data_IF_845682821670
#
_entry.id   IF_845682821670
#
_cell.length_a   1.000
_cell.length_b   1.000
_cell.length_c   1.000
_cell.angle_alpha   90.00
_cell.angle_beta   90.00
_cell.angle_gamma   90.00
#
_symmetry.space_group_name_H-M   'P 1'
#
loop_
_entity.id
_entity.type
_entity.pdbx_description
1 polymer ?
#
# COMPACT_ATOMS: atom_id res chain seq x y z
N UNK A 1 37.21 -25.36 -10.47
CA UNK A 1 36.79 -24.53 -9.62
C UNK A 1 36.00 -23.29 -10.19
N UNK A 2 36.17 -23.19 -11.67
CA UNK A 2 34.93 -22.02 -12.37
C UNK A 2 33.70 -21.92 -11.82
N UNK A 3 33.02 -23.21 -11.93
CA UNK A 3 31.36 -23.41 -12.31
C UNK A 3 31.22 -23.18 -10.97
N UNK A 4 31.16 -23.30 -10.01
CA UNK A 4 31.00 -23.28 -8.68
C UNK A 4 30.86 -21.75 -8.11
N UNK A 5 31.71 -20.59 -8.66
CA UNK A 5 31.63 -19.66 -8.38
C UNK A 5 30.54 -18.68 -9.70
N UNK A 6 30.87 -19.35 -10.61
CA UNK A 6 29.11 -18.33 -11.00
C UNK A 6 27.96 -18.98 -10.87
N UNK A 7 27.82 -20.23 -9.79
CA UNK A 7 26.57 -20.70 -8.97
C UNK A 7 26.58 -19.74 -7.71
N UNK A 8 27.61 -19.40 -7.06
CA UNK A 8 27.14 -18.13 -5.92
C UNK A 8 27.24 -17.30 -6.57
N UNK A 9 27.57 -16.48 -7.64
CA UNK A 9 27.41 -15.16 -7.68
C UNK A 9 25.58 -15.39 -8.02
N UNK A 10 25.37 -15.86 -9.23
CA UNK A 10 23.99 -16.10 -9.25
C UNK A 10 22.71 -15.98 -8.14
N UNK A 11 23.47 -17.26 -6.95
CA UNK A 11 22.64 -16.90 -5.48
C UNK A 11 22.40 -15.44 -5.10
N UNK A 12 23.64 -14.79 -5.54
CA UNK A 12 23.29 -13.56 -4.87
C UNK A 12 22.97 -12.36 -5.60
N UNK A 13 22.17 -12.51 -6.30
CA UNK A 13 21.21 -11.70 -6.97
C UNK A 13 19.69 -12.38 -6.71
N UNK A 14 19.57 -12.20 -5.51
CA UNK A 14 17.96 -12.26 -4.81
C UNK A 14 18.01 -10.84 -5.04
N UNK A 15 17.51 -10.11 -5.88
CA UNK A 15 17.12 -8.88 -5.55
C UNK A 15 15.92 -8.89 -4.80
N UNK A 16 16.19 -8.47 -3.36
CA UNK A 16 15.37 -7.87 -2.98
C UNK A 16 15.28 -6.50 -3.23
N UNK A 17 14.01 -6.50 -4.58
CA UNK A 17 14.05 -4.56 -4.35
C UNK A 17 12.51 -4.77 -4.77
N UNK A 18 11.08 -4.91 -4.23
CA UNK A 18 9.92 -4.09 -4.78
C UNK A 18 9.15 -3.86 -3.35
N UNK A 19 8.55 -2.76 -2.94
CA UNK A 19 7.34 -3.54 -2.25
C UNK A 19 5.85 -3.13 -2.21
N UNK A 20 6.22 -4.11 -3.43
CA UNK A 20 4.87 -4.93 -3.65
C UNK A 20 5.72 -6.28 -3.17
N UNK A 21 4.83 -6.96 -2.30
CA UNK A 21 5.38 -7.97 -1.54
C UNK A 21 5.41 -9.27 -2.56
N UNK A 22 5.54 -10.49 -2.28
CA UNK A 22 5.56 -11.51 -3.00
C UNK A 22 4.61 -12.40 -1.86
N UNK A 23 4.79 -12.17 -0.56
CA UNK A 23 4.39 -13.15 0.50
C UNK A 23 4.59 -12.15 1.77
N UNK A 24 3.23 -11.41 2.12
CA UNK A 24 2.39 -10.46 3.52
C UNK A 24 3.53 -11.33 4.66
N UNK A 25 3.28 -12.51 4.94
CA UNK A 25 3.71 -13.73 6.13
C UNK A 25 5.18 -13.29 6.00
N UNK A 26 6.21 -13.11 5.18
CA UNK A 26 7.52 -12.56 5.56
C UNK A 26 7.66 -11.53 5.45
N UNK A 27 7.12 -10.15 4.98
CA UNK A 27 7.46 -8.84 5.33
C UNK A 27 6.01 -7.73 5.81
N UNK A 28 5.55 -8.53 6.14
CA UNK A 28 4.45 -7.78 7.36
C UNK A 28 3.15 -8.61 7.83
N UNK A 29 3.80 -9.69 8.22
CA UNK A 29 3.07 -10.99 8.77
C UNK A 29 2.56 -10.28 10.02
N UNK A 30 3.06 -9.13 10.93
CA UNK A 30 2.35 -8.60 12.29
C UNK A 30 1.31 -7.86 12.50
N UNK A 31 0.55 -7.94 10.93
CA UNK A 31 -0.84 -6.81 10.74
C UNK A 31 -1.91 -8.13 10.68
N UNK A 32 -1.56 -9.76 10.81
CA UNK A 32 -2.37 -10.40 10.43
C UNK A 32 -2.10 -11.51 12.05
N UNK A 33 -3.88 -11.62 12.08
CA UNK A 33 -3.96 -12.82 13.04
C UNK A 33 -2.99 -13.81 12.62
N UNK A 34 -2.35 -14.11 14.50
CA UNK A 34 -1.49 -15.51 13.94
C UNK A 34 -0.23 -15.30 12.77
N UNK A 35 -0.21 -14.14 12.19
CA UNK A 35 1.17 -13.68 11.29
C UNK A 35 0.27 -14.60 9.98
N UNK A 36 -0.49 -14.59 9.70
CA UNK A 36 -1.32 -15.49 9.00
C UNK A 36 -2.43 -14.44 8.00
N UNK A 37 -2.17 -13.93 6.42
CA UNK A 37 -2.88 -13.18 5.88
C UNK A 37 -4.06 -14.62 5.21
N UNK A 38 -5.35 -13.66 4.91
CA UNK A 38 -6.81 -13.98 4.31
C UNK A 38 -6.50 -14.77 3.18
N UNK A 39 -7.38 -15.81 3.11
CA UNK A 39 -7.18 -16.28 1.70
C UNK A 39 -7.25 -15.25 0.18
N UNK A 40 -5.96 -15.27 -0.43
CA UNK A 40 -5.61 -14.31 -1.60
C UNK A 40 -6.39 -15.23 -2.91
N UNK A 41 -6.57 -13.53 -3.61
CA UNK A 41 -7.65 -13.85 -5.09
C UNK A 41 -6.38 -14.14 -5.23
N UNK A 42 -6.67 -15.19 -6.34
CA UNK A 42 -5.96 -15.61 -7.94
C UNK A 42 -5.50 -14.80 -8.96
N UNK A 43 -4.39 -14.13 -9.37
CA UNK A 43 -4.49 -13.48 -10.54
C UNK A 43 -3.17 -12.43 -10.46
N UNK A 44 -2.43 -12.51 -11.39
CA UNK A 44 -1.42 -11.51 -11.27
C UNK A 44 -2.02 -9.77 -10.62
N UNK A 45 -2.73 -9.50 -11.29
CA UNK A 45 -3.69 -8.05 -10.49
C UNK A 45 -3.38 -8.06 -9.25
N UNK A 46 -3.72 -9.00 -8.27
CA UNK A 46 -3.56 -8.66 -7.33
C UNK A 46 -2.12 -8.58 -6.62
N UNK A 47 -2.09 -7.37 -5.71
CA UNK A 47 -0.71 -7.19 -5.35
C UNK A 47 -0.79 -7.06 -3.59
N UNK A 48 0.01 -7.81 -3.16
CA UNK A 48 0.17 -7.71 -1.51
C UNK A 48 1.10 -6.68 -1.20
N UNK A 49 0.83 -5.26 -0.29
CA UNK A 49 1.74 -4.29 -0.30
C UNK A 49 1.43 -4.28 1.18
N UNK A 50 3.19 -4.31 1.50
CA UNK A 50 3.18 -3.74 2.68
C UNK A 50 3.17 -1.75 2.40
N UNK A 51 2.35 -1.31 3.56
CA UNK A 51 2.77 0.14 3.28
C UNK A 51 3.56 0.64 4.08
N UNK A 52 4.51 1.65 3.51
CA UNK A 52 5.92 1.48 4.55
C UNK A 52 5.92 3.12 3.58
N UNK A 53 6.01 4.01 5.20
CA UNK A 53 6.88 5.16 4.79
C UNK A 53 8.19 5.44 6.05
N UNK A 54 9.01 6.04 5.59
CA UNK A 54 10.18 6.05 5.77
C UNK A 54 11.02 5.12 6.45
N UNK A 55 10.94 3.82 5.64
CA UNK A 55 11.68 2.57 5.97
C UNK A 55 10.76 1.86 7.00
N UNK A 56 9.76 2.52 7.83
CA UNK A 56 9.03 1.87 8.45
C UNK A 56 7.86 1.41 7.89
N UNK A 57 7.45 -0.26 8.35
CA UNK A 57 5.84 -0.48 7.72
C UNK A 57 5.20 0.00 8.95
N UNK A 58 4.11 0.44 8.28
CA UNK A 58 2.62 0.93 8.86
C UNK A 58 1.05 -0.42 8.73
N UNK A 59 1.14 -1.05 7.98
CA UNK A 59 -0.22 -1.96 7.76
C UNK A 59 -0.01 -2.52 6.54
N UNK A 60 -0.92 -3.59 6.24
CA UNK A 60 -1.07 -4.42 4.85
C UNK A 60 -1.93 -3.95 4.34
N UNK A 61 -1.64 -3.98 2.64
CA UNK A 61 -3.29 -4.11 1.94
C UNK A 61 -3.04 -4.81 0.65
N UNK A 62 -4.15 -5.57 0.26
CA UNK A 62 -4.48 -6.64 -0.85
C UNK A 62 -5.20 -5.74 -1.84
N UNK A 63 -4.16 -5.19 -2.80
CA UNK A 63 -4.71 -4.43 -3.80
C UNK A 63 -4.65 -5.19 -5.33
N UNK A 64 -5.97 -4.92 -5.78
CA UNK A 64 -6.50 -4.94 -7.00
C UNK A 64 -6.32 -3.77 -7.92
N UNK A 65 -5.08 -4.12 -8.93
CA UNK A 65 -4.48 -2.94 -9.76
C UNK A 65 -5.05 -2.94 -11.13
N UNK A 66 -5.93 -4.10 -11.79
CA UNK A 66 -6.91 -3.77 -12.47
C UNK A 66 -8.33 -2.90 -12.75
N UNK A 67 -9.12 -3.33 -11.29
CA UNK A 67 -10.13 -2.14 -10.83
C UNK A 67 -9.36 -1.38 -9.76
N UNK A 68 -8.13 -1.19 -9.92
CA UNK A 68 -7.93 0.37 -8.76
C UNK A 68 -8.09 0.64 -7.42
N UNK A 69 -8.50 -0.68 -6.53
CA UNK A 69 -9.18 -0.49 -5.38
C UNK A 69 -8.33 -1.78 -4.42
N UNK A 70 -8.11 -0.98 -3.21
CA UNK A 70 -8.09 -2.26 -2.03
C UNK A 70 -9.10 -3.24 -2.06
N UNK A 71 -8.68 -4.44 -1.57
CA UNK A 71 -9.66 -5.17 -1.96
C UNK A 71 -9.86 -5.24 0.05
N UNK A 72 -8.62 -5.87 1.11
CA UNK A 72 -8.84 -5.62 2.13
C UNK A 72 -7.40 -4.70 2.67
N UNK A 73 -7.66 -4.16 3.84
CA UNK A 73 -6.27 -3.86 4.47
C UNK A 73 -6.04 -4.58 6.04
N UNK A 74 -5.36 -4.47 6.42
CA UNK A 74 -4.73 -5.24 7.79
C UNK A 74 -3.82 -4.63 8.23
N UNK A 75 -4.54 -4.36 9.95
CA UNK A 75 -3.34 -3.31 10.92
C UNK A 75 -4.33 -4.08 12.12
N UNK A 76 -2.56 -3.60 13.24
CA UNK A 76 -3.42 -4.06 14.58
C UNK A 76 -3.98 -2.68 15.18
N UNK A 77 -4.99 -2.82 15.86
CA UNK A 77 -6.12 -1.83 16.58
C UNK A 77 -5.88 -1.94 18.12
N UNK A 78 -5.19 -0.94 18.44
CA UNK A 78 -4.36 -0.68 19.46
C UNK A 78 -5.41 0.44 20.58
N UNK A 79 -6.17 0.89 19.92
CA UNK A 79 -7.29 1.90 20.59
C UNK A 79 -7.07 3.22 19.89
N UNK A 80 -8.08 4.28 19.98
CA UNK A 80 -8.47 5.29 19.68
C UNK A 80 -7.39 6.46 19.80
N UNK A 81 -6.42 7.31 18.72
CA UNK A 81 -5.83 8.13 18.56
C UNK A 81 -5.97 9.77 18.07
N UNK A 82 -5.40 10.46 18.80
CA UNK A 82 -5.52 12.08 18.15
C UNK A 82 -4.45 12.15 17.04
N UNK A 83 -4.65 12.48 16.17
CA UNK A 83 -3.39 12.97 15.23
C UNK A 83 -4.14 13.82 14.08
N UNK A 84 -3.04 14.55 13.53
CA UNK A 84 -3.23 16.06 12.31
C UNK A 84 -3.52 14.82 11.28
N UNK A 85 -4.39 15.47 10.38
CA UNK A 85 -4.63 14.76 9.10
C UNK A 85 -3.87 15.15 7.46
N UNK A 86 -3.43 14.57 6.96
CA UNK A 86 -2.72 15.19 5.82
C UNK A 86 -3.90 15.49 5.05
N UNK A 87 -3.19 16.55 4.10
CA UNK A 87 -4.05 17.09 2.81
C UNK A 87 -3.17 16.22 1.71
N UNK A 88 -2.34 16.24 1.66
CA UNK A 88 -1.82 15.15 0.50
C UNK A 88 -1.58 13.97 0.69
N UNK A 89 -1.72 13.36 -0.49
CA UNK A 89 -1.56 11.68 -0.77
C UNK A 89 -0.78 11.79 -1.31
N UNK A 90 -0.27 9.83 -0.73
CA UNK A 90 0.69 8.92 -1.15
C UNK A 90 0.94 8.42 -2.45
N UNK A 91 1.56 7.78 -3.03
CA UNK A 91 1.29 6.66 -3.75
C UNK A 91 2.44 5.53 -3.86
N UNK A 92 2.03 4.45 -4.39
CA UNK A 92 3.18 3.16 -4.61
C UNK A 92 3.51 3.52 -5.94
N UNK A 93 4.84 4.25 -6.14
CA UNK A 93 5.75 4.25 -7.33
C UNK A 93 5.43 2.94 -8.01
N UNK A 94 6.20 1.83 -6.87
CA UNK A 94 6.16 0.53 -7.40
C UNK A 94 5.46 -0.22 -8.00
N UNK A 95 3.87 0.50 -7.99
CA UNK A 95 2.68 -0.05 -8.62
C UNK A 95 2.82 -0.05 -10.72
N UNK A 96 3.65 1.64 -10.66
CA UNK A 96 3.14 1.66 -12.02
C UNK A 96 4.55 1.96 -12.35
N UNK A 97 5.97 1.40 -11.79
CA UNK A 97 7.10 1.67 -12.15
C UNK A 97 7.59 0.48 -11.96
N UNK A 98 8.09 -0.68 -12.97
CA UNK A 98 9.02 -2.14 -13.08
C UNK A 98 10.05 -1.84 -12.36
N UNK A 99 11.08 -0.12 -12.84
CA UNK A 99 12.18 -0.38 -12.40
C UNK A 99 12.25 0.38 -11.25
N UNK A 100 10.95 0.93 -10.51
CA UNK A 100 11.31 1.29 -9.03
C UNK A 100 11.83 0.15 -7.76
N UNK A 101 12.99 0.63 -7.22
CA UNK A 101 13.49 -0.82 -6.51
C UNK A 101 13.21 -0.23 -4.97
N UNK A 102 12.23 1.55 -5.04
CA UNK A 102 12.09 1.83 -3.59
C UNK A 102 11.26 1.22 -3.09
N UNK A 103 10.78 1.16 -1.86
CA UNK A 103 10.27 0.62 -0.71
C UNK A 103 9.23 1.47 -0.23
N UNK A 104 9.34 2.75 -0.26
CA UNK A 104 8.58 3.87 0.46
C UNK A 104 7.59 4.27 -0.61
N UNK A 105 6.22 4.54 0.29
CA UNK A 105 5.61 5.51 -0.49
C UNK A 105 5.75 6.75 -0.94
N UNK A 106 5.25 7.47 -1.84
CA UNK A 106 5.86 8.81 -2.21
C UNK A 106 4.92 9.81 -2.47
N UNK A 107 4.82 11.12 -2.31
CA UNK A 107 3.68 12.04 -2.50
C UNK A 107 3.72 11.99 -3.97
N UNK A 108 2.45 11.70 -4.66
CA UNK A 108 1.87 11.68 -5.89
C UNK A 108 2.70 12.96 -6.80
N UNK A 109 2.90 13.93 -6.07
CA UNK A 109 2.78 15.58 -6.84
C UNK A 109 4.98 15.54 -6.95
N UNK A 110 5.77 14.21 -5.95
CA UNK A 110 6.66 13.92 -6.53
C UNK A 110 7.17 13.15 -7.51
N UNK A 111 6.51 12.40 -7.92
CA UNK A 111 6.47 11.13 -8.45
C UNK A 111 6.45 11.13 -10.05
N UNK A 112 7.14 11.03 -11.12
CA UNK A 112 7.32 11.93 -12.63
C UNK A 112 7.98 10.73 -13.28
N UNK A 113 6.98 9.65 -13.55
CA UNK A 113 7.05 8.72 -14.38
C UNK A 113 5.65 8.31 -15.55
N UNK A 114 5.95 7.77 -16.76
CA UNK A 114 5.10 8.31 -17.52
C UNK A 114 4.17 7.45 -17.86
N UNK A 115 4.41 6.46 -16.84
CA UNK A 115 2.62 5.15 -16.67
C UNK A 115 1.88 5.26 -15.38
N UNK A 116 2.22 6.50 -15.11
CA UNK A 116 1.39 6.86 -13.65
C UNK A 116 0.07 6.19 -13.25
N UNK A 117 -0.60 6.04 -12.95
CA UNK A 117 -1.77 5.74 -12.80
C UNK A 117 -2.37 4.47 -13.09
N UNK A 118 -1.31 3.89 -14.04
CA UNK A 118 -1.59 2.33 -15.08
C UNK A 118 -2.06 1.40 -14.43
N UNK A 119 -1.63 1.78 -13.16
CA UNK A 119 -1.79 0.08 -12.09
C UNK A 119 -2.75 0.45 -10.74
N UNK A 120 -3.06 1.76 -10.00
CA UNK A 120 -3.54 2.36 -9.14
C UNK A 120 -4.09 3.52 -9.29
N UNK A 121 -5.23 3.77 -8.45
CA UNK A 121 -6.04 5.31 -8.64
C UNK A 121 -4.58 6.19 -7.89
N UNK A 122 -5.35 7.72 -8.72
CA UNK A 122 -4.52 8.71 -8.18
C UNK A 122 -5.82 9.73 -8.02
N UNK A 123 -5.35 11.13 -7.33
CA UNK A 123 -6.20 11.64 -7.01
C UNK A 123 -7.17 12.58 -7.66
N UNK A 124 -6.59 12.64 -8.73
CA UNK A 124 -7.31 12.49 -10.09
C UNK A 124 -8.66 12.00 -10.46
N UNK A 125 -8.28 10.75 -10.00
CA UNK A 125 -9.71 9.85 -10.12
C UNK A 125 -10.98 10.46 -9.16
N UNK A 126 -10.85 11.03 -8.17
CA UNK A 126 -11.35 10.89 -7.42
C UNK A 126 -11.97 12.50 -7.45
N UNK A 127 -11.19 13.13 -8.39
CA UNK A 127 -11.98 14.51 -8.66
C UNK A 127 -13.35 14.96 -9.21
N UNK A 128 -13.90 15.28 -8.43
CA UNK A 128 -15.65 15.75 -9.06
C UNK A 128 -16.20 14.58 -9.48
N UNK A 129 -15.70 12.90 -9.22
CA UNK A 129 -16.31 11.69 -9.35
C UNK A 129 -17.42 11.39 -9.04
N UNK A 130 -18.10 12.30 -7.79
CA UNK A 130 -19.13 12.25 -6.86
C UNK A 130 -18.88 11.20 -5.91
N UNK A 131 -17.46 10.90 -5.61
CA UNK A 131 -17.26 10.01 -4.37
C UNK A 131 -16.41 9.88 -3.83
N UNK A 132 -16.21 10.19 -2.39
CA UNK A 132 -14.39 10.31 -1.46
C UNK A 132 -13.82 9.12 -1.21
N UNK A 133 -12.80 9.51 -1.19
CA UNK A 133 -11.36 8.15 -0.90
C UNK A 133 -11.79 8.05 0.37
N UNK A 134 -12.46 6.62 1.00
CA UNK A 134 -13.07 5.95 2.00
C UNK A 134 -11.65 5.26 2.23
N UNK A 135 -11.14 5.58 3.52
CA UNK A 135 -10.42 4.71 3.97
C UNK A 135 -10.38 3.53 4.75
N UNK A 136 -9.53 2.39 4.29
CA UNK A 136 -10.35 0.68 4.97
C UNK A 136 -9.17 0.42 6.11
N UNK A 137 -7.85 1.37 6.30
CA UNK A 137 -7.53 0.94 7.27
C UNK A 137 -7.92 2.75 7.70
N UNK A 138 -8.41 2.88 8.89
CA UNK A 138 -8.71 4.06 9.23
C UNK A 138 -7.38 5.00 10.11
N UNK A 139 -8.22 6.33 9.60
CA UNK A 139 -6.62 7.46 10.47
C UNK A 139 -6.85 7.40 11.83
N UNK A 140 -7.94 7.36 12.73
CA UNK A 140 -7.88 7.44 13.99
C UNK A 140 -7.40 5.70 15.04
N UNK A 141 -7.38 4.83 13.89
CA UNK A 141 -6.57 3.65 14.11
C UNK A 141 -5.64 3.16 14.26
N UNK A 142 -4.64 4.47 13.48
CA UNK A 142 -3.28 4.49 13.88
C UNK A 142 -2.69 4.08 15.22
N UNK A 143 -1.53 3.92 15.17
CA UNK A 143 -0.91 3.98 16.70
C UNK A 143 0.54 4.55 16.74
N UNK A 144 0.47 5.95 15.60
CA UNK A 144 1.26 6.70 15.93
C UNK A 144 1.07 7.80 14.66
N UNK A 145 1.58 9.06 14.90
CA UNK A 145 1.15 9.87 13.52
C UNK A 145 1.68 9.78 11.91
N UNK A 146 3.16 9.09 12.38
CA UNK A 146 3.49 8.49 10.78
C UNK A 146 2.87 7.15 10.24
N UNK A 147 2.30 6.33 11.24
CA UNK A 147 1.06 5.33 10.65
C UNK A 147 -0.17 6.21 9.95
N UNK A 148 -0.92 7.13 11.12
CA UNK A 148 -1.95 7.80 10.35
C UNK A 148 -1.74 9.00 8.90
N UNK A 149 -0.52 9.02 9.05
CA UNK A 149 -0.03 9.67 7.56
C UNK A 149 0.19 8.45 6.47
N UNK A 150 0.67 7.39 6.60
CA UNK A 150 0.83 6.37 5.85
C UNK A 150 -0.46 6.29 5.53
N UNK A 151 -1.90 6.88 5.84
CA UNK A 151 -2.86 5.86 5.44
C UNK A 151 -3.49 6.68 4.42
N UNK A 152 -2.82 7.55 4.44
CA UNK A 152 -3.38 8.76 2.91
C UNK A 152 -3.13 8.15 1.41
N UNK A 153 -3.27 7.19 1.22
CA UNK A 153 -2.94 6.59 -0.24
C UNK A 153 -3.96 6.11 -0.86
N UNK A 154 -3.99 6.11 -2.08
CA UNK A 154 -5.06 5.73 -3.35
C UNK A 154 -5.15 4.24 -2.70
N UNK A 155 -4.43 3.19 -2.66
CA UNK A 155 -3.85 1.77 -2.40
C UNK A 155 -4.70 1.52 -0.87
N UNK A 156 -5.26 2.58 -0.18
CA UNK A 156 -5.65 2.35 1.28
C UNK A 156 -7.55 2.92 1.24
N UNK A 157 -7.75 3.14 0.26
CA UNK A 157 -8.87 4.27 -0.37
C UNK A 157 -9.73 3.49 -1.17
N UNK A 158 -11.40 3.06 -0.94
CA UNK A 158 -11.62 2.66 -2.11
C UNK A 158 -12.74 3.73 -2.70
N UNK A 159 -13.65 3.80 -3.71
CA UNK A 159 -14.94 4.77 -3.69
C UNK A 159 -15.92 4.73 -2.45
N UNK A 160 -16.58 5.74 -2.23
CA UNK A 160 -16.99 5.52 -1.17
C UNK A 160 -18.26 7.01 -0.86
N UNK A 161 -19.99 6.53 -0.75
CA UNK A 161 -20.60 7.86 -0.74
C UNK A 161 -20.45 8.86 0.15
N UNK A 162 -20.42 10.14 -0.17
CA UNK A 162 -20.01 11.60 0.86
C UNK A 162 -20.72 11.31 2.20
N UNK A 163 -22.27 10.89 2.03
CA UNK A 163 -22.62 11.09 3.26
C UNK A 163 -22.60 9.97 4.29
N UNK A 164 -22.05 8.66 3.47
CA UNK A 164 -21.68 7.68 4.55
C UNK A 164 -19.97 8.11 5.19
N UNK A 165 -19.02 8.60 4.08
CA UNK A 165 -17.82 8.72 4.69
C UNK A 165 -17.27 9.74 5.20
N UNK A 166 -18.17 10.80 5.28
CA UNK A 166 -18.27 12.05 6.16
C UNK A 166 -19.17 12.30 7.50
N UNK A 167 -19.90 11.51 7.79
CA UNK A 167 -20.63 11.20 8.41
C UNK A 167 -20.63 9.76 9.66
N UNK A 168 -21.30 8.34 9.18
CA UNK A 168 -21.31 7.34 9.38
C UNK A 168 -20.26 6.56 9.70
N UNK A 169 -19.60 6.63 9.04
CA UNK A 169 -17.87 5.98 8.87
C UNK A 169 -17.03 6.96 9.53
N UNK A 170 -17.35 8.14 10.28
CA UNK A 170 -16.18 8.75 10.80
C UNK A 170 -15.83 8.13 12.24
#
# INVERSE_FOLDING_TARGET
MSLLLHLLMLSLLSAGSAKVVDDFEKSCGQFFANGKSPTKFTGDHYKQICQTLDNAVHFATLYDTYNKIPVYSAYVFEGLMGCTRLNSWYIEPQLDDDNNAEENMEFETFVDIGELGENQALNKDYYRSGFDRGHLAPVYHANSQECADATFTPTNAAPQNHSFNRVEWR
#
